data_IF_710782227337
#
_entry.id   IF_710782227337
#
_cell.length_a   1.000
_cell.length_b   1.000
_cell.length_c   1.000
_cell.angle_alpha   90.00
_cell.angle_beta   90.00
_cell.angle_gamma   90.00
#
_symmetry.space_group_name_H-M   'P 1'
#
loop_
_entity.id
_entity.type
_entity.pdbx_description
1 polymer ?
#
# COMPACT_ATOMS: atom_id res chain seq x y z
N UNK A 1 -17.58 27.94 10.51
CA UNK A 1 -16.62 27.72 10.95
C UNK A 1 -15.20 27.30 10.32
N UNK A 2 -14.23 28.02 10.87
CA UNK A 2 -13.01 28.08 10.41
C UNK A 2 -12.14 26.97 10.95
N UNK A 3 -12.22 25.56 9.50
CA UNK A 3 -11.35 24.39 9.89
C UNK A 3 -10.05 25.02 9.63
N UNK A 4 -9.45 25.18 10.83
CA UNK A 4 -7.54 24.77 10.71
C UNK A 4 -7.03 23.69 10.35
N UNK A 5 -6.87 23.56 9.48
CA UNK A 5 -6.35 22.36 8.27
C UNK A 5 -4.59 22.37 8.42
N UNK A 6 -4.11 21.51 8.68
CA UNK A 6 -2.75 21.66 8.82
C UNK A 6 -2.22 20.83 7.26
N UNK A 7 -1.30 21.71 6.76
CA UNK A 7 -0.58 21.71 5.24
C UNK A 7 -0.10 20.53 5.73
N UNK A 8 0.28 19.23 4.67
CA UNK A 8 1.05 18.18 4.66
C UNK A 8 1.86 18.37 3.68
N UNK A 9 3.05 18.06 3.37
CA UNK A 9 3.54 17.91 1.94
C UNK A 9 4.18 16.53 2.12
N UNK A 10 3.79 15.88 1.21
CA UNK A 10 3.99 14.57 0.97
C UNK A 10 5.50 14.55 -0.28
N UNK A 11 6.52 13.60 0.48
CA UNK A 11 7.57 14.09 -0.25
C UNK A 11 7.40 12.55 -1.74
N UNK A 12 6.80 12.92 -2.66
CA UNK A 12 6.44 12.38 -4.16
C UNK A 12 7.94 11.93 -4.98
N UNK A 13 7.88 10.24 -4.95
CA UNK A 13 8.46 9.99 -6.26
C UNK A 13 7.95 9.18 -6.97
N UNK A 14 9.15 9.64 -8.24
CA UNK A 14 8.76 8.84 -9.60
C UNK A 14 9.47 7.55 -9.71
N UNK A 15 8.82 6.43 -9.55
CA UNK A 15 9.61 4.85 -9.44
C UNK A 15 9.19 4.18 -11.22
N UNK A 16 10.22 3.70 -11.48
CA UNK A 16 9.50 2.97 -12.93
C UNK A 16 9.24 1.53 -11.93
N UNK A 17 8.17 0.51 -12.04
CA UNK A 17 7.35 -0.57 -11.62
C UNK A 17 7.47 -1.45 -13.19
N UNK A 18 7.72 -3.07 -12.60
CA UNK A 18 7.63 -3.76 -13.92
C UNK A 18 6.71 -4.29 -13.59
N UNK A 19 5.40 -4.53 -14.29
CA UNK A 19 4.14 -5.63 -13.70
C UNK A 19 3.64 -6.27 -15.16
N UNK A 20 3.79 -7.44 -15.33
CA UNK A 20 3.69 -8.29 -16.52
C UNK A 20 4.18 -8.24 -17.89
N UNK A 21 5.26 -8.01 -18.11
CA UNK A 21 6.25 -7.24 -19.15
C UNK A 21 5.38 -6.23 -19.48
N UNK A 22 5.48 -5.78 -18.83
CA UNK A 22 5.19 -3.81 -19.15
C UNK A 22 5.82 -3.35 -18.60
N UNK A 23 6.04 -1.72 -19.08
CA UNK A 23 6.65 -0.86 -17.99
C UNK A 23 5.82 0.22 -17.95
N UNK A 24 5.86 0.30 -16.20
CA UNK A 24 4.47 1.48 -15.56
C UNK A 24 5.32 2.40 -15.35
N UNK A 25 5.06 3.38 -14.45
CA UNK A 25 5.66 4.57 -13.68
C UNK A 25 4.56 4.89 -12.96
N UNK A 26 4.78 4.87 -11.41
CA UNK A 26 3.63 5.20 -10.69
C UNK A 26 4.79 6.68 -9.85
N UNK A 27 3.55 7.09 -8.93
CA UNK A 27 4.00 8.32 -8.16
C UNK A 27 3.69 7.25 -6.46
N UNK A 28 4.63 7.76 -5.80
CA UNK A 28 5.19 6.93 -4.74
C UNK A 28 5.01 7.96 -3.25
N UNK A 29 4.58 7.47 -2.29
CA UNK A 29 5.32 8.40 -0.92
C UNK A 29 5.85 7.33 0.05
N UNK A 30 6.87 7.76 0.20
CA UNK A 30 7.55 6.84 1.42
C UNK A 30 6.72 7.12 2.51
N UNK A 31 6.40 5.73 3.62
CA UNK A 31 6.26 6.06 4.62
C UNK A 31 6.49 4.96 5.39
N UNK A 32 6.34 5.38 6.98
CA UNK A 32 6.58 3.90 8.13
C UNK A 32 5.12 3.50 8.62
N UNK A 33 4.99 2.33 8.65
CA UNK A 33 3.90 1.58 8.98
C UNK A 33 4.63 1.08 10.13
N UNK A 34 3.99 1.20 11.38
CA UNK A 34 4.54 -0.41 12.37
C UNK A 34 6.30 -0.42 12.48
N UNK A 35 7.17 1.05 12.10
CA UNK A 35 8.24 0.62 11.86
C UNK A 35 8.53 0.12 10.47
N UNK A 36 8.03 -0.26 9.68
CA UNK A 36 8.10 -0.67 8.50
C UNK A 36 8.14 -0.01 7.30
N UNK A 37 9.23 0.26 6.42
CA UNK A 37 9.19 1.30 5.71
C UNK A 37 8.98 1.02 3.81
N UNK A 38 7.73 1.39 4.14
CA UNK A 38 6.88 1.12 2.56
C UNK A 38 6.63 2.28 1.54
N UNK A 39 6.42 2.19 0.59
CA UNK A 39 5.91 3.21 -0.24
C UNK A 39 4.57 3.34 -1.20
N UNK A 40 3.39 3.93 -0.58
CA UNK A 40 2.56 4.29 -1.04
C UNK A 40 2.04 4.82 -2.56
N UNK A 41 1.21 3.89 -3.20
CA UNK A 41 0.68 4.46 -4.72
C UNK A 41 -0.32 5.96 -4.15
N UNK A 42 -0.13 6.76 -5.09
CA UNK A 42 -0.65 8.05 -5.16
C UNK A 42 -1.79 7.40 -6.15
N UNK A 43 -3.08 7.72 -5.66
CA UNK A 43 -4.07 7.10 -6.30
C UNK A 43 -5.02 8.37 -5.86
N UNK A 44 -5.05 9.47 -6.55
CA UNK A 44 -6.05 10.51 -6.17
C UNK A 44 -7.69 10.24 -6.52
N UNK A 45 -7.76 8.98 -7.43
CA UNK A 45 -9.29 8.26 -7.39
C UNK A 45 -9.90 7.69 -6.21
N UNK A 46 -8.95 7.09 -5.21
CA UNK A 46 -8.99 6.01 -4.71
C UNK A 46 -9.45 6.69 -2.77
N UNK A 47 -10.40 6.36 -2.42
CA UNK A 47 -10.51 6.80 -0.92
C UNK A 47 -9.95 5.98 -0.34
N UNK A 48 -9.24 5.23 -0.17
CA UNK A 48 -8.69 4.91 1.15
C UNK A 48 -6.95 3.92 0.59
N UNK A 49 -6.35 3.77 2.12
CA UNK A 49 -4.91 3.53 1.58
C UNK A 49 -4.92 1.98 2.03
N UNK A 50 -4.53 1.35 1.16
CA UNK A 50 -3.93 0.17 1.56
C UNK A 50 -2.16 -0.47 1.37
N UNK A 51 -1.65 -1.29 2.24
CA UNK A 51 -0.52 -1.84 1.34
C UNK A 51 -0.55 -3.80 1.23
N UNK A 52 0.29 -4.07 0.40
CA UNK A 52 0.52 -5.44 -0.39
C UNK A 52 0.76 -6.45 1.38
N UNK A 53 -0.33 -7.04 1.66
CA UNK A 53 0.71 -8.12 2.36
C UNK A 53 1.67 -9.35 1.61
N UNK A 54 2.74 -9.24 2.75
CA UNK A 54 4.23 -9.81 2.16
C UNK A 54 3.89 -11.76 2.39
N UNK A 55 2.78 -11.78 2.91
CA UNK A 55 2.39 -13.59 2.77
C UNK A 55 1.27 -14.10 1.55
N UNK A 56 0.52 -12.96 1.15
CA UNK A 56 -0.68 -13.01 0.12
C UNK A 56 0.82 -13.18 -0.91
N UNK A 57 1.54 -12.07 -1.13
CA UNK A 57 2.28 -11.94 -1.98
C UNK A 57 3.43 -12.48 -2.23
N UNK A 58 4.15 -13.48 -1.66
CA UNK A 58 4.73 -14.42 -0.99
C UNK A 58 4.23 -16.10 -1.60
N UNK A 59 3.03 -16.01 -1.53
CA UNK A 59 1.71 -17.05 -2.16
C UNK A 59 1.61 -16.98 -3.48
N UNK A 60 1.22 -16.03 -3.66
CA UNK A 60 0.39 -15.44 -5.30
C UNK A 60 1.68 -15.30 -6.53
N UNK A 61 3.52 -14.95 -5.82
CA UNK A 61 4.21 -14.35 -6.82
C UNK A 61 5.70 -15.22 -6.55
N UNK A 62 5.88 -16.30 -5.29
CA UNK A 62 7.16 -16.90 -4.95
C UNK A 62 7.57 -16.32 -3.67
N UNK A 63 9.00 -16.76 -3.43
CA UNK A 63 10.09 -15.86 -2.56
C UNK A 63 10.45 -14.88 -3.38
N UNK A 64 10.99 -13.95 -2.58
CA UNK A 64 11.43 -12.66 -3.61
C UNK A 64 10.06 -11.96 -4.22
N UNK A 65 9.44 -11.94 -4.26
CA UNK A 65 8.59 -11.05 -4.77
C UNK A 65 8.10 -9.68 -4.18
N UNK A 66 7.95 -9.65 -2.61
CA UNK A 66 8.61 -8.26 -1.87
C UNK A 66 9.60 -7.54 -2.33
N UNK A 67 10.44 -7.70 -2.22
CA UNK A 67 11.69 -7.29 -2.82
C UNK A 67 11.62 -6.81 -3.78
N UNK A 68 11.20 -7.77 -5.22
CA UNK A 68 11.16 -7.04 -6.08
C UNK A 68 9.73 -6.21 -6.17
N UNK A 69 8.62 -5.58 -5.40
CA UNK A 69 8.14 -5.16 -5.17
C UNK A 69 8.71 -3.27 -5.24
N UNK A 70 8.12 -2.63 -6.12
CA UNK A 70 8.57 -1.26 -5.75
C UNK A 70 7.54 -0.14 -4.65
N UNK A 71 6.31 -0.61 -4.37
CA UNK A 71 5.87 -0.59 -3.13
C UNK A 71 5.82 -1.08 -1.67
N UNK A 72 7.36 -2.17 -1.99
CA UNK A 72 7.20 -3.22 -0.52
C UNK A 72 6.37 -3.87 -0.54
N UNK A 73 5.77 -4.43 0.65
CA UNK A 73 4.81 -4.96 1.81
C UNK A 73 4.69 -5.19 3.24
N UNK A 74 3.66 -5.06 3.22
CA UNK A 74 3.55 -5.11 4.80
C UNK A 74 3.58 -6.61 5.63
N UNK A 75 4.49 -6.68 6.36
CA UNK A 75 4.31 -7.64 7.59
C UNK A 75 3.23 -7.76 8.38
N UNK A 76 2.11 -8.02 8.25
CA UNK A 76 1.24 -8.18 9.66
C UNK A 76 1.93 -8.72 10.85
N UNK A 77 2.33 -7.37 11.97
CA UNK A 77 3.33 -8.27 12.95
C UNK A 77 1.88 -7.93 14.04
N UNK A 78 1.00 -8.03 14.23
CA UNK A 78 -0.31 -8.07 15.19
C UNK A 78 -1.20 -9.29 14.60
N UNK A 79 -1.65 -9.93 15.72
CA UNK A 79 -3.36 -10.82 15.49
C UNK A 79 -4.30 -9.82 15.19
N UNK A 80 -4.27 -8.70 15.47
CA UNK A 80 -5.20 -7.96 14.75
C UNK A 80 -5.02 -7.38 12.96
N UNK A 81 -4.33 -7.79 12.31
CA UNK A 81 -4.34 -7.91 11.02
C UNK A 81 -5.42 -9.46 10.54
N UNK A 82 -5.03 -10.22 11.42
CA UNK A 82 -6.25 -11.59 11.29
C UNK A 82 -7.86 -11.25 11.58
N UNK A 83 -8.07 -10.28 11.46
CA UNK A 83 -9.48 -9.47 11.73
C UNK A 83 -10.75 -9.42 10.40
N UNK A 84 -11.40 -9.31 10.50
CA UNK A 84 -12.67 -8.80 9.06
C UNK A 84 -12.20 -8.67 8.17
N UNK A 85 -12.31 -9.63 6.99
CA UNK A 85 -11.51 -9.24 5.48
C UNK A 85 -13.01 -8.92 4.81
N UNK A 86 -12.74 -7.11 4.48
CA UNK A 86 -13.51 -6.41 3.38
C UNK A 86 -12.90 -6.53 2.08
N UNK A 87 -13.96 -6.99 1.08
CA UNK A 87 -13.96 -6.85 -0.32
C UNK A 87 -13.72 -5.75 -1.01
N UNK A 88 -12.96 -5.10 -1.45
CA UNK A 88 -12.49 -3.22 -2.29
C UNK A 88 -13.06 -4.52 -3.96
N UNK A 89 -13.25 -3.48 -4.97
CA UNK A 89 -13.29 -3.81 -6.44
C UNK A 89 -12.98 -2.11 -6.45
N UNK A 90 -12.27 -1.91 -7.11
CA UNK A 90 -11.70 -1.09 -8.04
C UNK A 90 -12.60 -0.29 -9.43
N UNK A 91 -11.85 0.45 -9.81
CA UNK A 91 -12.51 1.38 -11.26
C UNK A 91 -12.19 0.31 -12.39
N UNK A 92 -11.12 -0.54 -12.62
CA UNK A 92 -10.71 -1.52 -13.43
C UNK A 92 -11.34 -2.82 -13.27
N UNK A 93 -11.98 -2.91 -12.36
CA UNK A 93 -13.05 -4.66 -11.93
C UNK A 93 -11.82 -5.11 -11.12
N UNK A 94 -10.67 -5.10 -10.57
CA UNK A 94 -9.89 -5.53 -9.89
C UNK A 94 -10.27 -5.67 -8.66
N UNK A 95 -9.86 -6.93 -7.76
CA UNK A 95 -10.72 -6.88 -6.31
C UNK A 95 -9.12 -7.12 -5.26
N UNK A 96 -9.79 -6.55 -4.52
CA UNK A 96 -8.54 -7.08 -3.15
C UNK A 96 -9.63 -7.06 -1.75
N UNK A 97 -9.02 -8.02 -1.15
CA UNK A 97 -9.41 -8.72 0.45
C UNK A 97 -8.78 -7.74 0.75
N UNK A 98 -9.37 -6.94 2.25
CA UNK A 98 -8.28 -5.93 2.88
C UNK A 98 -8.91 -6.29 4.16
N UNK A 99 -7.55 -6.55 4.85
CA UNK A 99 -7.66 -6.43 6.10
C UNK A 99 -7.34 -5.23 6.91
N UNK A 100 -8.31 -4.22 7.92
CA UNK A 100 -8.37 -3.19 8.30
C UNK A 100 -6.65 -2.90 8.90
N UNK A 101 -5.45 -2.23 9.07
CA UNK A 101 -4.11 -2.05 9.94
C UNK A 101 -4.83 -0.99 11.10
N UNK A 102 -4.98 -1.44 12.21
CA UNK A 102 -4.75 -1.15 13.55
C UNK A 102 -3.10 -0.81 14.02
N UNK A 103 -2.40 0.14 13.14
CA UNK A 103 -1.50 0.31 13.29
C UNK A 103 -0.96 1.89 13.36
N UNK A 104 0.37 2.58 13.60
CA UNK A 104 0.44 3.63 13.46
C UNK A 104 0.99 3.81 12.07
N UNK A 105 0.68 4.98 11.36
CA UNK A 105 1.06 5.75 10.62
C UNK A 105 2.30 7.04 10.38
N UNK A 106 3.12 6.80 9.72
CA UNK A 106 4.21 8.12 10.13
C UNK A 106 4.80 8.48 8.20
N UNK A 107 4.06 9.73 8.01
CA UNK A 107 4.77 9.95 6.99
C UNK A 107 5.55 11.52 7.24
#
# INVERSE_FOLDING_TARGET
SSATGQLIRLPIQWKQEFWKETYGYSFLVPIEADGQDLNLLVDTGASDIFFISKEWLGESKGLGACEASVYGCYECTTDLCKARVTDITFDDESCASIVPLIGNLTI
#
